data_IF_300903319359
#
_entry.id   IF_300903319359
#
_cell.length_a   1.000
_cell.length_b   1.000
_cell.length_c   1.000
_cell.angle_alpha   90.00
_cell.angle_beta   90.00
_cell.angle_gamma   90.00
#
_symmetry.space_group_name_H-M   'P 1'
#
loop_
_entity.id
_entity.type
_entity.pdbx_description
1 polymer ?
#
# COMPACT_ATOMS: atom_id res chain seq x y z
N UNK A 1 -6.60 -11.80 7.29
CA UNK A 1 -7.84 -11.62 6.54
C UNK A 1 -8.26 -13.13 6.87
N UNK A 2 -9.61 -12.96 6.66
CA UNK A 2 -10.11 -14.19 6.80
C UNK A 2 -10.21 -15.48 5.77
N UNK A 3 -10.04 -16.75 6.27
CA UNK A 3 -9.27 -17.93 5.46
C UNK A 3 -10.16 -18.33 4.66
N UNK A 4 -11.61 -17.52 5.03
CA UNK A 4 -12.32 -18.16 3.57
C UNK A 4 -12.60 -17.78 1.91
N UNK A 5 -11.28 -17.14 1.59
CA UNK A 5 -11.21 -16.13 0.43
C UNK A 5 -12.17 -16.03 -0.26
N UNK A 6 -13.21 -15.41 0.27
CA UNK A 6 -14.58 -15.19 -0.27
C UNK A 6 -14.14 -13.69 -0.99
N UNK A 7 -14.92 -12.91 -1.94
CA UNK A 7 -14.26 -11.81 -2.63
C UNK A 7 -15.72 -11.23 -2.55
N UNK A 8 -15.66 -10.37 -1.71
CA UNK A 8 -17.44 -9.44 -1.04
C UNK A 8 -17.10 -8.36 -2.05
N UNK A 9 -17.95 -8.07 -3.21
CA UNK A 9 -18.13 -7.03 -4.44
C UNK A 9 -19.31 -6.18 -3.53
N UNK A 10 -19.03 -4.73 -4.58
CA UNK A 10 -20.05 -3.74 -4.19
C UNK A 10 -20.61 -2.83 -2.85
N UNK A 11 -19.49 -3.10 -2.06
CA UNK A 11 -18.98 -2.07 -0.89
C UNK A 11 -18.44 -0.74 -1.39
N UNK A 12 -18.97 -0.32 -0.53
CA UNK A 12 -18.89 1.21 -0.88
C UNK A 12 -17.26 1.52 0.16
N UNK A 13 -16.67 2.66 -0.88
CA UNK A 13 -15.24 2.69 -0.39
C UNK A 13 -15.08 3.26 1.07
N UNK A 14 -16.10 3.87 1.53
CA UNK A 14 -16.20 4.56 3.16
C UNK A 14 -16.71 3.78 3.93
N UNK A 15 -16.72 1.99 3.70
CA UNK A 15 -16.57 1.21 4.76
C UNK A 15 -15.59 0.26 4.66
N UNK A 16 -14.42 0.44 4.02
CA UNK A 16 -13.18 0.13 3.39
C UNK A 16 -12.26 0.88 4.61
N UNK A 17 -11.13 -0.28 4.62
CA UNK A 17 -10.02 0.41 5.31
C UNK A 17 -8.53 -0.14 4.66
N UNK A 18 -7.59 0.36 4.53
CA UNK A 18 -6.62 -0.07 3.71
C UNK A 18 -5.63 -0.77 4.75
N UNK A 19 -5.11 -2.00 4.11
CA UNK A 19 -4.91 -3.35 4.50
C UNK A 19 -2.96 -2.89 4.79
N UNK A 20 -2.26 -2.46 5.94
CA UNK A 20 -0.92 -2.17 6.11
C UNK A 20 0.00 -2.98 6.17
N UNK A 21 0.91 -3.19 5.07
CA UNK A 21 1.92 -4.25 4.59
C UNK A 21 2.55 -4.50 6.04
N UNK A 22 3.33 -5.68 6.48
CA UNK A 22 4.17 -5.62 7.75
C UNK A 22 6.02 -4.95 6.66
N UNK A 23 6.76 -4.64 7.65
CA UNK A 23 7.68 -3.84 6.91
C UNK A 23 8.69 -4.90 6.04
N UNK A 24 9.05 -4.75 5.24
CA UNK A 24 9.78 -5.14 3.90
C UNK A 24 8.44 -5.76 2.86
N UNK A 25 7.63 -5.40 3.83
CA UNK A 25 6.28 -6.11 2.72
C UNK A 25 5.83 -5.45 1.35
N UNK A 26 5.36 -5.93 0.60
CA UNK A 26 4.84 -5.38 -1.02
C UNK A 26 3.68 -4.40 -0.38
N UNK A 27 3.80 -2.86 -1.02
CA UNK A 27 3.00 -1.64 -1.19
C UNK A 27 2.82 -1.19 -2.15
N UNK A 28 1.65 -0.57 -2.15
CA UNK A 28 1.27 0.56 -3.50
C UNK A 28 0.23 1.66 -2.88
N UNK A 29 0.92 3.13 -3.34
CA UNK A 29 0.56 4.14 -2.62
C UNK A 29 -0.65 4.53 -3.96
N UNK A 30 -1.81 4.64 -2.91
CA UNK A 30 -2.94 4.22 -3.86
C UNK A 30 -3.34 6.48 -3.84
N UNK A 31 -3.09 7.00 -3.41
CA UNK A 31 -3.83 8.24 -3.47
C UNK A 31 -2.34 9.21 -3.03
N UNK A 32 -2.20 10.97 -3.02
CA UNK A 32 -1.63 11.27 -3.18
C UNK A 32 -0.06 12.11 -4.38
N UNK A 33 0.26 12.66 -3.41
CA UNK A 33 1.49 13.00 -4.84
C UNK A 33 2.24 11.72 -5.16
N UNK A 34 2.58 10.93 -4.81
CA UNK A 34 3.14 9.42 -5.10
C UNK A 34 2.23 8.59 -5.56
N UNK A 35 1.00 8.51 -5.83
CA UNK A 35 -0.18 7.30 -6.54
C UNK A 35 0.67 7.01 -7.66
N UNK A 36 0.18 5.66 -7.83
CA UNK A 36 0.83 3.97 -8.51
C UNK A 36 2.52 4.35 -8.14
N UNK A 37 3.15 4.35 -7.27
CA UNK A 37 3.94 4.05 -6.66
C UNK A 37 4.28 2.79 -6.31
N UNK A 38 4.93 1.42 -6.58
CA UNK A 38 5.11 0.32 -6.17
C UNK A 38 6.61 0.55 -5.22
N UNK A 39 6.33 -0.48 -4.15
CA UNK A 39 7.69 -0.55 -3.84
C UNK A 39 7.55 -1.43 -2.66
N UNK A 40 8.53 -1.31 -1.51
CA UNK A 40 8.34 -2.08 -0.01
C UNK A 40 8.52 -1.29 1.31
N UNK A 41 7.54 -1.58 2.47
CA UNK A 41 7.35 -0.60 3.35
C UNK A 41 9.01 -0.77 4.17
N UNK A 42 9.18 0.39 4.21
CA UNK A 42 10.74 0.09 5.07
C UNK A 42 10.04 0.43 6.25
N UNK A 43 9.21 1.54 6.47
CA UNK A 43 9.21 2.13 8.27
C UNK A 43 7.85 2.77 8.04
N UNK A 44 7.42 2.66 8.97
CA UNK A 44 5.63 3.02 9.23
C UNK A 44 6.01 3.78 10.76
N UNK A 45 5.08 4.57 11.17
CA UNK A 45 5.19 5.32 12.64
C UNK A 45 3.45 5.50 12.52
N UNK A 46 2.65 4.40 13.76
CA UNK A 46 1.28 4.80 14.25
C UNK A 46 0.71 6.04 14.42
N UNK A 47 1.86 6.48 15.56
CA UNK A 47 1.73 7.44 16.15
C UNK A 47 1.47 8.74 15.64
N UNK A 48 2.26 8.86 14.64
CA UNK A 48 2.47 9.92 13.74
C UNK A 48 1.53 10.02 11.99
N UNK A 49 0.79 8.34 12.16
CA UNK A 49 0.16 7.93 10.88
C UNK A 49 0.88 8.22 9.26
N UNK A 50 2.65 8.10 9.53
CA UNK A 50 3.51 7.67 8.58
C UNK A 50 4.04 6.63 8.15
N UNK A 51 4.57 6.20 6.77
CA UNK A 51 5.49 5.52 6.53
C UNK A 51 6.25 5.89 6.04
N UNK A 52 7.40 5.12 5.56
CA UNK A 52 8.52 5.24 4.75
C UNK A 52 8.29 4.33 3.25
N UNK A 53 7.91 4.39 1.65
CA UNK A 53 7.87 3.54 1.03
C UNK A 53 9.47 3.71 0.21
N UNK A 54 10.14 2.31 -0.20
CA UNK A 54 11.14 2.40 -0.93
C UNK A 54 10.48 2.20 -2.30
N UNK A 55 10.40 2.99 -3.42
CA UNK A 55 10.14 2.83 -4.64
C UNK A 55 10.60 1.74 -5.02
N UNK A 56 10.44 0.74 -5.99
CA UNK A 56 10.70 -0.39 -6.71
C UNK A 56 11.62 -0.07 -7.94
N UNK A 57 11.56 1.23 -8.68
CA UNK A 57 12.24 1.10 -10.17
C UNK A 57 13.00 1.92 -9.74
N UNK A 58 13.17 3.35 -9.06
CA UNK A 58 14.13 4.10 -8.32
C UNK A 58 14.66 4.44 -7.12
N UNK A 59 14.31 3.50 -6.36
CA UNK A 59 14.88 3.13 -5.09
C UNK A 59 14.84 4.62 -4.50
N UNK A 60 14.30 5.45 -4.47
CA UNK A 60 13.91 7.08 -3.63
C UNK A 60 12.88 6.27 -2.50
N UNK A 61 13.16 6.80 -1.51
CA UNK A 61 12.50 7.14 -0.10
C UNK A 61 11.49 7.47 0.19
N UNK A 62 9.86 7.59 -0.24
CA UNK A 62 8.87 8.32 -0.55
C UNK A 62 8.12 8.54 1.35
N UNK A 63 8.17 9.39 1.48
CA UNK A 63 7.33 9.48 2.89
C UNK A 63 6.10 10.02 2.61
N UNK A 64 4.70 8.95 3.07
CA UNK A 64 3.67 9.02 2.39
C UNK A 64 2.38 8.79 3.92
N UNK A 65 1.25 9.14 3.95
CA UNK A 65 0.73 8.96 4.95
C UNK A 65 0.10 7.71 5.35
N UNK A 66 -0.39 6.69 5.46
CA UNK A 66 -0.72 5.22 5.99
C UNK A 66 -2.08 5.30 5.32
N UNK A 67 -3.20 6.25 5.86
CA UNK A 67 -4.16 5.90 4.65
C UNK A 67 -4.00 6.11 3.48
N UNK A 68 -2.97 6.44 2.69
CA UNK A 68 -2.29 6.61 1.28
C UNK A 68 -2.27 4.84 0.21
N UNK A 69 -1.79 4.39 1.64
CA UNK A 69 -0.71 2.86 0.91
C UNK A 69 -1.56 1.79 1.42
N UNK A 70 -1.75 1.11 0.39
CA UNK A 70 -2.06 -0.69 0.98
C UNK A 70 -0.99 -1.35 0.36
N UNK A 71 -0.82 -2.95 1.72
CA UNK A 71 -0.63 -3.90 0.91
C UNK A 71 -1.10 -4.37 -0.45
N UNK A 72 0.40 -5.11 -1.19
CA UNK A 72 -0.01 -5.13 -2.33
C UNK A 72 0.02 -6.54 -2.89
N UNK A 73 -1.22 -7.44 -2.94
CA UNK A 73 -1.05 -9.14 -3.02
C UNK A 73 -1.12 -9.53 -4.54
N UNK A 74 -1.34 -8.27 -5.53
CA UNK A 74 -1.17 -8.36 -6.52
C UNK A 74 0.62 -8.96 -7.47
N UNK A 75 0.31 -9.33 -8.72
CA UNK A 75 1.64 -9.19 -9.93
C UNK A 75 2.19 -8.11 -9.84
N UNK A 76 3.49 -7.80 -9.84
CA UNK A 76 3.71 -5.85 -9.88
C UNK A 76 4.20 -5.77 -11.60
N UNK A 77 4.40 -7.07 -11.95
CA UNK A 77 4.56 -6.72 -13.55
C UNK A 77 3.33 -6.30 -14.63
N UNK A 78 2.05 -6.55 -13.29
CA UNK A 78 0.65 -5.54 -14.43
C UNK A 78 0.46 -4.05 -14.07
N UNK A 79 1.24 -3.76 -13.24
CA UNK A 79 1.21 -2.44 -13.01
C UNK A 79 1.11 -0.91 -13.61
N UNK A 80 1.80 -1.35 -14.88
CA UNK A 80 2.29 -0.84 -15.75
C UNK A 80 3.22 0.47 -15.33
N UNK A 81 4.42 0.76 -16.10
CA UNK A 81 5.18 1.66 -16.26
C UNK A 81 5.12 2.49 -16.95
#
# INVERSE_FOLDING_TARGET
>A
MDESKEIVQGVSQDMLETALPRRGGPVLVLSGKYKGAFGSLVERDLDREVGVVRDADTHQLLNVKLEQIAEYIGDPSLLGH
#
